data_IF_941142703021
#
_entry.id   IF_941142703021
#
_cell.length_a   1.000
_cell.length_b   1.000
_cell.length_c   1.000
_cell.angle_alpha   90.00
_cell.angle_beta   90.00
_cell.angle_gamma   90.00
#
_symmetry.space_group_name_H-M   'P 1'
#
loop_
_entity.id
_entity.type
_entity.pdbx_description
1 polymer ?
#
# COMPACT_ATOMS: atom_id res chain seq x y z
N UNK A 1 0.08 -14.81 31.65
CA UNK A 1 0.89 -14.29 31.26
C UNK A 1 1.31 -15.10 30.24
N UNK A 2 1.34 -15.55 28.61
CA UNK A 2 2.45 -16.42 27.80
C UNK A 2 3.71 -15.67 27.67
N UNK A 3 5.21 -16.27 28.45
CA UNK A 3 6.02 -15.67 28.15
C UNK A 3 6.53 -15.62 26.80
N UNK A 4 5.97 -16.84 25.84
CA UNK A 4 6.06 -16.38 24.49
C UNK A 4 5.11 -16.79 23.93
N UNK A 5 4.42 -16.61 22.86
CA UNK A 5 3.32 -16.63 21.66
C UNK A 5 4.07 -16.47 20.13
N UNK A 6 2.77 -17.46 19.51
CA UNK A 6 3.09 -17.80 18.06
C UNK A 6 1.97 -17.09 17.56
N UNK A 7 1.99 -16.22 16.72
CA UNK A 7 0.64 -15.67 16.10
C UNK A 7 1.07 -15.54 14.68
N UNK A 8 0.05 -16.44 13.91
CA UNK A 8 -0.07 -16.61 11.79
C UNK A 8 -0.91 -15.85 11.26
N UNK A 9 -0.94 -15.15 10.02
CA UNK A 9 -1.32 -14.56 9.87
C UNK A 9 -1.56 -14.84 8.39
N UNK A 10 -2.81 -14.52 7.52
CA UNK A 10 -2.47 -15.32 6.30
C UNK A 10 -2.82 -13.91 4.87
N UNK A 11 -3.16 -12.59 5.25
CA UNK A 11 -3.69 -11.30 4.45
C UNK A 11 -2.06 -10.69 4.60
N UNK A 12 -1.37 -10.87 4.76
CA UNK A 12 -0.11 -9.83 5.18
C UNK A 12 0.06 -9.16 3.71
N UNK A 13 0.31 -9.68 2.51
CA UNK A 13 0.37 -9.43 1.01
C UNK A 13 -0.78 -8.47 0.55
N UNK A 14 -1.73 -8.44 1.24
CA UNK A 14 -3.26 -7.69 0.90
C UNK A 14 -2.41 -6.53 1.88
N UNK A 15 -2.76 -6.46 2.75
CA UNK A 15 -2.30 -5.28 4.18
C UNK A 15 -3.30 -5.52 5.33
N UNK A 16 -2.90 -6.82 5.60
CA UNK A 16 -3.39 -7.13 7.38
C UNK A 16 -4.38 -7.14 7.76
N UNK A 17 -5.45 -6.57 6.90
CA UNK A 17 -6.71 -5.86 7.62
C UNK A 17 -7.25 -6.96 8.58
N UNK A 18 -7.88 -8.18 8.15
CA UNK A 18 -8.37 -9.59 8.66
C UNK A 18 -7.22 -10.28 9.61
N UNK A 19 -6.47 -10.23 9.45
CA UNK A 19 -4.98 -11.07 10.08
C UNK A 19 -4.87 -10.05 11.67
N UNK A 20 -3.74 -9.92 11.01
CA UNK A 20 -2.90 -8.77 11.93
C UNK A 20 -3.38 -8.03 13.12
N UNK A 21 -4.15 -6.97 12.07
CA UNK A 21 -5.08 -5.69 12.54
C UNK A 21 -6.07 -6.53 13.92
N UNK A 22 -6.65 -7.46 13.21
CA UNK A 22 -8.16 -7.90 14.24
C UNK A 22 -7.47 -9.00 15.00
N UNK A 23 -6.57 -9.70 15.58
CA UNK A 23 -5.90 -10.11 16.27
C UNK A 23 -4.85 -9.53 17.56
N UNK A 24 -4.29 -8.78 16.72
CA UNK A 24 -3.86 -7.53 17.87
C UNK A 24 -4.93 -6.68 18.70
N UNK A 25 -5.98 -7.15 18.01
CA UNK A 25 -7.08 -6.39 19.27
C UNK A 25 -7.01 -7.00 20.70
N UNK A 26 -7.17 -8.13 20.37
CA UNK A 26 -7.08 -9.39 21.57
C UNK A 26 -5.75 -9.87 22.13
N UNK A 27 -5.11 -9.80 21.25
CA UNK A 27 -3.66 -10.29 22.09
C UNK A 27 -2.69 -9.12 21.96
N UNK A 28 -2.61 -8.69 23.90
CA UNK A 28 -1.38 -8.00 23.97
C UNK A 28 0.22 -8.67 24.24
N UNK A 29 1.13 -8.01 24.23
CA UNK A 29 2.36 -8.66 24.10
C UNK A 29 3.62 -7.35 24.46
N UNK A 30 4.43 -7.66 25.38
CA UNK A 30 5.22 -6.49 25.56
C UNK A 30 6.52 -6.23 24.38
N UNK A 31 6.36 -6.71 23.30
CA UNK A 31 7.48 -6.90 22.34
C UNK A 31 7.11 -7.94 21.51
N UNK A 32 7.25 -7.80 20.48
CA UNK A 32 6.68 -8.44 18.83
C UNK A 32 8.18 -8.77 17.83
N UNK A 33 8.29 -9.69 17.49
CA UNK A 33 9.13 -9.96 16.68
C UNK A 33 8.33 -10.03 15.10
N UNK A 34 8.11 -9.19 14.38
CA UNK A 34 7.16 -9.78 12.84
C UNK A 34 8.51 -10.37 11.74
N UNK A 35 8.08 -11.73 12.08
CA UNK A 35 9.46 -12.69 10.86
C UNK A 35 9.20 -12.46 9.43
N UNK A 36 9.35 -11.33 9.12
CA UNK A 36 8.80 -11.27 7.85
C UNK A 36 10.06 -10.28 6.93
N UNK A 37 10.93 -10.07 6.93
CA UNK A 37 11.59 -9.23 7.03
C UNK A 37 13.22 -9.67 7.65
N UNK A 38 14.21 -8.83 7.13
CA UNK A 38 15.64 -8.81 7.49
C UNK A 38 16.71 -9.74 6.64
N UNK A 39 17.58 -11.09 7.78
CA UNK A 39 18.21 -11.88 7.37
C UNK A 39 19.50 -12.08 8.54
N UNK A 40 19.98 -13.10 8.38
CA UNK A 40 20.81 -13.74 9.64
C UNK A 40 21.60 -12.76 10.10
N UNK A 41 22.20 -11.81 9.67
CA UNK A 41 22.86 -10.60 10.31
C UNK A 41 22.32 -9.31 10.38
N UNK A 42 20.78 -9.65 9.93
CA UNK A 42 20.45 -8.03 9.58
C UNK A 42 18.83 -7.79 10.78
N UNK A 43 18.42 -6.88 11.43
CA UNK A 43 17.52 -6.40 11.88
C UNK A 43 17.12 -5.38 10.85
N UNK A 44 15.52 -5.51 10.75
CA UNK A 44 14.51 -4.37 10.26
C UNK A 44 14.47 -4.01 11.28
N UNK A 45 14.82 -2.36 11.65
CA UNK A 45 13.95 -1.23 12.45
C UNK A 45 13.32 -0.17 12.21
N UNK A 46 13.02 -0.24 10.45
CA UNK A 46 11.98 0.92 10.07
C UNK A 46 11.53 0.41 8.90
N UNK A 47 10.76 0.37 8.46
CA UNK A 47 10.09 0.59 7.13
C UNK A 47 8.95 1.60 6.51
N UNK A 48 9.10 1.23 4.98
CA UNK A 48 8.60 2.60 4.84
C UNK A 48 7.51 2.46 4.55
N UNK A 49 6.46 3.40 5.13
CA UNK A 49 5.12 4.20 4.48
C UNK A 49 4.50 3.67 3.17
N UNK A 50 3.39 3.30 3.29
CA UNK A 50 2.94 3.27 1.66
C UNK A 50 1.98 4.51 1.47
N UNK A 51 1.69 5.05 0.66
CA UNK A 51 0.77 6.02 0.13
C UNK A 51 0.02 5.65 -1.44
N UNK A 52 -0.92 5.03 -1.30
CA UNK A 52 -1.93 4.82 -2.23
C UNK A 52 -2.99 6.02 -3.05
N UNK A 53 -2.13 6.30 -4.36
CA UNK A 53 -3.41 7.84 -4.79
C UNK A 53 -3.95 7.28 -5.78
N UNK A 54 -5.39 8.28 -6.16
CA UNK A 54 -5.61 8.45 -7.48
C UNK A 54 -6.53 9.15 -7.79
N UNK A 55 -5.15 9.60 -9.13
CA UNK A 55 -5.35 10.69 -9.55
C UNK A 55 -6.26 10.60 -10.90
N UNK A 56 -7.04 12.16 -11.06
CA UNK A 56 -8.08 12.06 -12.17
C UNK A 56 -7.42 13.06 -12.60
N UNK A 57 -7.69 12.73 -13.85
CA UNK A 57 -7.27 13.84 -15.14
C UNK A 57 -8.88 14.36 -15.86
N UNK A 58 -8.99 15.56 -16.20
CA UNK A 58 -10.33 15.46 -17.22
C UNK A 58 -9.81 16.25 -18.07
N UNK A 59 -10.31 16.00 -19.36
CA UNK A 59 -10.22 16.47 -20.70
C UNK A 59 -11.53 17.07 -21.13
N UNK A 60 -11.71 17.29 -22.79
CA UNK A 60 -12.38 17.62 -23.73
C UNK A 60 -12.90 16.76 -24.49
N UNK A 61 -14.01 16.13 -25.00
CA UNK A 61 -14.10 15.35 -26.19
C UNK A 61 -14.42 15.78 -27.16
N UNK A 62 -13.92 15.23 -28.47
CA UNK A 62 -13.80 15.87 -29.89
C UNK A 62 -13.93 14.30 -30.85
N UNK A 63 -14.11 14.89 -31.96
CA UNK A 63 -14.37 13.86 -33.41
C UNK A 63 -12.90 13.26 -33.25
N UNK A 64 -12.88 11.84 -33.39
CA UNK A 64 -11.33 11.20 -33.64
C UNK A 64 -10.41 11.79 -35.06
N UNK A 65 -11.51 12.24 -36.08
CA UNK A 65 -10.46 13.14 -37.04
C UNK A 65 -9.85 14.56 -36.99
N UNK A 66 -10.73 14.83 -35.58
CA UNK A 66 -9.91 16.32 -35.38
C UNK A 66 -9.75 16.65 -33.68
N UNK A 67 -9.04 15.52 -33.33
CA UNK A 67 -8.57 15.39 -31.81
C UNK A 67 -8.19 17.34 -31.43
N UNK A 68 -7.55 17.96 -32.45
CA UNK A 68 -7.04 19.33 -31.90
C UNK A 68 -8.54 20.47 -31.76
N UNK A 69 -9.74 19.90 -31.52
CA UNK A 69 -10.66 20.44 -30.84
C UNK A 69 -10.78 20.00 -29.79
N UNK A 70 -10.40 18.81 -29.23
CA UNK A 70 -10.26 18.35 -27.99
C UNK A 70 -9.48 18.60 -26.92
N UNK A 71 -9.35 17.95 -25.48
CA UNK A 71 -8.28 17.94 -24.82
C UNK A 71 -8.44 17.01 -24.21
N UNK A 72 -6.91 16.24 -24.39
CA UNK A 72 -6.46 14.89 -24.12
C UNK A 72 -6.49 14.45 -22.36
N UNK A 73 -7.35 13.92 -21.88
CA UNK A 73 -6.95 13.86 -20.28
C UNK A 73 -6.06 13.06 -20.24
N UNK A 74 -5.55 12.23 -20.71
CA UNK A 74 -4.31 10.85 -20.77
C UNK A 74 -3.23 12.14 -20.76
N UNK A 75 -2.87 13.30 -21.86
CA UNK A 75 -1.87 13.81 -21.67
C UNK A 75 -1.70 14.90 -20.67
N UNK A 76 -2.85 15.37 -20.25
CA UNK A 76 -3.13 16.04 -18.91
C UNK A 76 -2.42 15.17 -17.86
N UNK A 77 -2.78 13.90 -17.39
CA UNK A 77 -2.19 13.05 -16.59
C UNK A 77 -0.94 12.84 -16.43
N UNK A 78 -0.37 12.62 -17.77
CA UNK A 78 1.26 12.69 -18.17
C UNK A 78 2.14 13.71 -17.59
N UNK A 79 1.44 14.96 -18.31
CA UNK A 79 1.91 16.03 -17.83
C UNK A 79 1.89 16.57 -16.10
N UNK A 80 1.10 16.19 -15.18
CA UNK A 80 1.08 16.04 -14.32
C UNK A 80 2.07 15.92 -13.27
N UNK A 81 2.94 14.29 -14.15
CA UNK A 81 3.62 13.71 -12.91
C UNK A 81 5.06 14.01 -13.81
N UNK A 82 5.25 15.41 -14.62
CA UNK A 82 6.34 15.69 -15.32
C UNK A 82 6.83 17.27 -14.14
#
# INVERSE_FOLDING_TARGET
>A
DLQFGVMITADEEIGGANGARQALKEIKAEFCIALDGGGLNKIVIKEKGIVKLKLIARGKTAHGARPWLGENAIENLINDYQ
#
